data_IF_241604124330
#
_entry.id   IF_241604124330
#
_cell.length_a   1.000
_cell.length_b   1.000
_cell.length_c   1.000
_cell.angle_alpha   90.00
_cell.angle_beta   90.00
_cell.angle_gamma   90.00
#
_symmetry.space_group_name_H-M   'P 1'
#
loop_
_entity.id
_entity.type
_entity.pdbx_description
1 polymer ?
#
# COMPACT_ATOMS: atom_id res chain seq x y z
N UNK A 1 16.16 -18.91 -18.97
CA UNK A 1 14.71 -18.75 -18.22
C UNK A 1 14.38 -17.87 -17.52
N UNK A 2 13.77 -16.95 -17.52
CA UNK A 2 13.58 -15.84 -16.23
C UNK A 2 13.23 -16.83 -14.78
N UNK A 3 14.41 -16.12 -13.37
CA UNK A 3 14.04 -16.44 -12.66
C UNK A 3 12.51 -15.74 -11.71
N UNK A 4 12.12 -15.89 -11.29
CA UNK A 4 11.03 -15.31 -10.40
C UNK A 4 10.79 -15.51 -9.23
N UNK A 5 11.40 -15.02 -8.18
CA UNK A 5 11.63 -15.01 -6.19
C UNK A 5 9.82 -14.81 -6.31
N UNK A 6 9.26 -16.11 -5.25
CA UNK A 6 7.52 -15.85 -4.83
C UNK A 6 7.80 -16.00 -3.50
N UNK A 7 7.50 -14.71 -2.85
CA UNK A 7 7.71 -14.24 -1.83
C UNK A 7 6.03 -14.33 -0.69
N UNK A 8 5.68 -15.50 -0.44
CA UNK A 8 4.46 -15.61 0.39
C UNK A 8 4.34 -14.99 1.93
N UNK A 9 3.78 -14.47 1.90
CA UNK A 9 3.46 -13.40 3.78
C UNK A 9 2.05 -13.88 4.61
N UNK A 10 2.09 -14.93 3.49
CA UNK A 10 0.11 -15.20 3.93
C UNK A 10 -0.79 -14.76 3.39
N UNK A 11 -1.93 -14.59 3.94
CA UNK A 11 -3.54 -13.96 3.52
C UNK A 11 -3.97 -15.15 3.25
N UNK A 12 -5.23 -15.07 2.71
CA UNK A 12 -6.40 -15.63 1.93
C UNK A 12 -6.42 -16.92 1.00
N UNK A 13 -5.07 -16.15 0.03
CA UNK A 13 -4.75 -17.47 -0.99
C UNK A 13 -3.63 -18.60 -0.58
N UNK A 14 -3.21 -18.11 0.53
CA UNK A 14 -2.61 -19.45 1.24
C UNK A 14 -3.45 -20.35 2.62
N UNK A 15 -4.65 -19.85 2.45
CA UNK A 15 -5.36 -20.37 3.46
C UNK A 15 -6.65 -21.07 3.49
N UNK A 16 -7.28 -21.99 3.49
CA UNK A 16 -8.77 -23.06 3.45
C UNK A 16 -9.62 -22.51 4.52
N UNK A 17 -10.82 -22.64 4.14
CA UNK A 17 -12.18 -22.68 4.39
C UNK A 17 -12.74 -23.97 5.05
N UNK A 18 -13.11 -24.12 6.42
CA UNK A 18 -13.77 -24.99 7.03
C UNK A 18 -15.25 -25.09 6.46
N UNK A 19 -15.60 -26.34 5.53
CA UNK A 19 -16.64 -26.14 5.08
C UNK A 19 -18.00 -26.44 6.35
N UNK A 20 -17.34 -27.03 7.09
CA UNK A 20 -18.55 -26.96 8.28
C UNK A 20 -18.91 -25.57 9.06
N UNK A 21 -18.16 -24.75 9.29
CA UNK A 21 -17.90 -23.43 10.31
C UNK A 21 -17.57 -22.43 9.39
N UNK A 22 -17.66 -22.44 8.17
CA UNK A 22 -17.39 -21.56 7.21
C UNK A 22 -16.09 -19.85 7.51
N UNK A 23 -14.94 -20.81 8.64
CA UNK A 23 -13.70 -20.04 9.55
C UNK A 23 -13.47 -20.42 8.11
N UNK A 24 -12.18 -19.36 7.82
CA UNK A 24 -10.84 -19.28 6.92
C UNK A 24 -9.60 -18.96 8.09
N UNK A 25 -8.70 -20.45 7.70
CA UNK A 25 -7.51 -20.28 8.68
C UNK A 25 -6.48 -20.63 7.93
N UNK A 26 -5.18 -20.41 8.04
CA UNK A 26 -4.10 -20.87 6.96
C UNK A 26 -3.68 -22.28 7.33
N UNK A 27 -3.30 -22.66 5.91
CA UNK A 27 -3.28 -24.48 5.84
C UNK A 27 -1.81 -24.86 6.12
N UNK A 28 -1.75 -25.67 6.27
CA UNK A 28 -0.26 -26.59 6.87
C UNK A 28 0.80 -26.37 5.43
N UNK A 29 0.37 -26.50 4.25
CA UNK A 29 1.39 -26.13 3.07
C UNK A 29 0.51 -25.17 2.36
N UNK A 30 1.59 -24.40 1.88
CA UNK A 30 0.45 -23.47 0.87
C UNK A 30 0.38 -24.11 -0.30
N UNK A 31 -1.32 -23.88 -0.62
CA UNK A 31 -1.82 -24.45 -1.84
C UNK A 31 -1.16 -23.91 -3.29
N UNK A 32 0.20 -22.72 -3.47
CA UNK A 32 0.36 -22.54 -4.66
C UNK A 32 1.90 -23.29 -4.87
N UNK A 33 2.47 -24.16 -3.87
CA UNK A 33 3.69 -24.87 -4.16
C UNK A 33 3.24 -26.01 -4.73
N UNK A 34 1.76 -26.48 -4.98
CA UNK A 34 1.60 -28.16 -5.85
C UNK A 34 1.38 -27.05 -7.48
N UNK A 35 1.32 -26.10 -7.77
CA UNK A 35 0.79 -24.96 -8.74
C UNK A 35 2.81 -24.84 -9.74
N UNK A 36 3.68 -24.73 -9.25
CA UNK A 36 4.76 -24.09 -9.39
C UNK A 36 5.46 -24.84 -10.57
N UNK A 37 4.83 -25.96 -11.35
CA UNK A 37 4.65 -26.87 -12.45
C UNK A 37 4.14 -26.03 -13.40
N UNK A 38 2.94 -24.62 -13.57
CA UNK A 38 2.32 -24.07 -14.62
C UNK A 38 3.40 -23.68 -15.50
N UNK A 39 4.59 -22.82 -14.62
CA UNK A 39 5.55 -22.01 -15.65
C UNK A 39 6.72 -22.72 -15.94
N UNK A 40 6.91 -23.83 -16.00
CA UNK A 40 8.11 -24.72 -15.94
C UNK A 40 8.26 -24.41 -17.33
N UNK A 41 8.00 -24.00 -18.38
CA UNK A 41 8.79 -23.73 -19.80
C UNK A 41 9.15 -22.34 -19.98
N UNK A 42 8.49 -21.12 -18.99
CA UNK A 42 8.60 -19.89 -19.34
C UNK A 42 9.67 -19.75 -18.10
N UNK A 43 9.21 -19.58 -16.95
CA UNK A 43 9.75 -19.18 -16.05
C UNK A 43 10.37 -20.80 -14.83
N UNK A 44 11.71 -20.30 -13.84
CA UNK A 44 12.19 -20.86 -12.51
C UNK A 44 11.27 -20.01 -11.41
N UNK A 45 10.63 -21.26 -10.97
CA UNK A 45 10.38 -20.17 -9.61
C UNK A 45 11.18 -20.86 -8.58
N UNK A 46 11.28 -19.71 -7.86
CA UNK A 46 12.08 -19.52 -6.23
C UNK A 46 11.22 -19.10 -5.36
N UNK A 47 10.56 -19.90 -4.73
CA UNK A 47 9.36 -20.04 -3.89
C UNK A 47 10.01 -20.08 -2.38
N UNK A 48 9.46 -18.85 -1.27
CA UNK A 48 9.84 -19.15 -0.30
C UNK A 48 8.47 -18.35 0.64
N UNK A 49 8.15 -19.47 1.97
CA UNK A 49 7.31 -18.75 2.42
C UNK A 49 8.06 -17.84 4.04
N UNK A 50 8.25 -16.82 3.22
CA UNK A 50 8.93 -15.63 4.05
C UNK A 50 7.97 -15.19 5.59
N UNK A 51 6.96 -15.19 5.24
CA UNK A 51 5.69 -14.76 6.34
C UNK A 51 4.72 -15.70 6.65
N UNK A 52 4.02 -15.76 7.55
CA UNK A 52 2.83 -16.92 8.05
C UNK A 52 1.82 -15.82 8.40
N UNK A 53 1.84 -14.50 7.85
CA UNK A 53 0.81 -13.53 8.80
C UNK A 53 -0.36 -13.10 8.33
N UNK A 54 -1.66 -13.08 8.95
CA UNK A 54 -2.83 -12.26 8.29
C UNK A 54 -2.00 -10.57 8.05
N UNK A 55 -3.01 -10.15 6.97
CA UNK A 55 -2.20 -8.85 6.61
C UNK A 55 -2.85 -7.89 7.45
N UNK A 56 -3.50 -7.57 8.99
CA UNK A 56 -3.90 -6.88 9.57
C UNK A 56 -2.76 -7.25 10.99
N UNK A 57 -2.02 -7.97 10.56
CA UNK A 57 -1.23 -8.00 11.76
C UNK A 57 0.46 -7.56 11.04
N UNK A 58 0.42 -7.09 9.82
CA UNK A 58 1.77 -6.65 9.01
C UNK A 58 1.87 -5.42 9.41
N UNK A 59 2.93 -4.57 10.00
CA UNK A 59 3.18 -3.69 10.39
C UNK A 59 4.35 -3.32 9.27
N UNK A 60 4.95 -1.97 9.51
CA UNK A 60 6.31 -1.01 8.65
C UNK A 60 7.24 -1.95 8.43
N UNK A 61 7.66 -2.96 9.94
CA UNK A 61 8.61 -3.55 10.01
C UNK A 61 8.95 -5.01 9.28
N UNK A 62 7.47 -5.69 9.04
CA UNK A 62 7.90 -6.57 7.88
C UNK A 62 7.61 -6.19 7.13
N UNK A 63 7.52 -4.61 6.69
CA UNK A 63 7.37 -4.22 5.44
C UNK A 63 8.48 -4.25 5.18
N UNK A 64 9.81 -3.50 5.69
CA UNK A 64 10.92 -3.38 5.78
C UNK A 64 11.98 -4.42 5.38
N UNK A 65 11.42 -5.69 6.67
CA UNK A 65 12.10 -6.95 6.22
C UNK A 65 11.69 -7.68 4.60
N UNK A 66 10.61 -7.36 4.26
CA UNK A 66 10.63 -7.77 2.53
C UNK A 66 10.94 -6.53 1.74
N UNK A 67 11.39 -5.59 2.07
CA UNK A 67 12.24 -4.81 1.37
C UNK A 67 13.77 -5.36 1.18
N UNK A 68 14.67 -5.87 2.19
CA UNK A 68 15.74 -6.30 2.61
C UNK A 68 16.13 -6.90 1.84
N UNK A 69 14.77 -8.34 1.95
CA UNK A 69 14.95 -9.91 1.08
C UNK A 69 15.27 -9.39 -0.30
N UNK A 70 13.99 -8.92 -0.87
CA UNK A 70 13.90 -8.44 -2.07
C UNK A 70 15.20 -7.44 -2.88
N UNK A 71 16.13 -6.65 -2.16
CA UNK A 71 17.18 -6.16 -2.37
C UNK A 71 18.06 -7.21 -2.78
N UNK A 72 18.36 -8.00 -1.54
CA UNK A 72 19.55 -9.19 -1.46
C UNK A 72 19.12 -9.89 -2.71
N UNK A 73 17.82 -10.33 -3.33
CA UNK A 73 17.60 -11.27 -4.56
C UNK A 73 18.15 -10.77 -5.60
N UNK A 74 17.99 -9.10 -5.77
CA UNK A 74 18.32 -8.56 -6.96
C UNK A 74 19.81 -8.26 -7.39
N UNK A 75 19.95 -7.49 -5.95
CA UNK A 75 21.76 -7.36 -5.99
C UNK A 75 22.70 -8.65 -6.46
N UNK A 76 21.91 -9.63 -5.81
CA UNK A 76 22.95 -11.09 -5.90
C UNK A 76 22.59 -11.59 -7.17
N UNK A 77 21.64 -11.26 -8.43
CA UNK A 77 21.49 -11.54 -9.14
C UNK A 77 20.16 -13.04 -9.61
N UNK A 78 20.02 -13.07 -7.95
CA UNK A 78 18.97 -14.45 -8.03
C UNK A 78 17.78 -14.41 -8.53
N UNK A 79 16.93 -13.18 -8.84
CA UNK A 79 15.84 -12.88 -9.48
C UNK A 79 16.08 -11.85 -10.58
N UNK A 80 15.23 -12.43 -11.46
CA UNK A 80 14.87 -11.08 -12.87
C UNK A 80 13.62 -10.68 -12.76
N UNK A 81 12.33 -10.97 -11.95
CA UNK A 81 11.21 -10.81 -11.36
C UNK A 81 10.48 -10.96 -9.73
N UNK A 82 10.12 -10.52 -9.14
CA UNK A 82 9.54 -10.51 -8.15
C UNK A 82 7.79 -10.78 -7.70
N UNK A 83 7.33 -11.82 -7.16
CA UNK A 83 5.86 -11.74 -6.91
C UNK A 83 5.82 -11.98 -5.60
N UNK A 84 5.14 -11.22 -4.68
CA UNK A 84 4.39 -11.49 -3.50
C UNK A 84 2.89 -11.62 -3.42
N UNK A 85 2.59 -12.50 -2.76
CA UNK A 85 1.37 -12.86 -2.44
C UNK A 85 1.09 -12.61 -0.72
N UNK A 86 0.58 -11.74 -0.92
CA UNK A 86 -0.53 -11.10 0.78
C UNK A 86 -1.67 -11.40 0.76
N UNK A 87 -2.03 -10.76 2.20
CA UNK A 87 -3.24 -10.53 2.84
C UNK A 87 -3.50 -9.26 1.92
N UNK A 88 -5.25 -9.34 1.75
CA UNK A 88 -5.81 -8.39 1.00
C UNK A 88 -5.80 -6.99 2.10
N UNK A 89 -5.92 -7.15 3.19
CA UNK A 89 -6.43 -5.92 4.17
C UNK A 89 -5.37 -4.95 3.88
N UNK A 90 -4.23 -5.30 3.95
CA UNK A 90 -2.84 -4.12 4.34
C UNK A 90 -2.80 -3.57 2.69
N UNK A 91 -2.44 -4.79 1.83
CA UNK A 91 -1.85 -4.76 0.28
C UNK A 91 -1.23 -3.62 0.04
N UNK A 92 -2.67 -2.75 -0.26
CA UNK A 92 -1.84 -1.59 -0.67
C UNK A 92 -1.33 -1.01 0.19
N UNK A 93 -0.82 -1.17 1.54
CA UNK A 93 0.03 0.16 2.19
C UNK A 93 1.59 -0.96 2.36
N UNK A 94 1.57 -2.45 2.37
CA UNK A 94 2.71 -2.89 2.17
C UNK A 94 3.27 -2.85 0.56
N UNK A 95 2.42 -2.41 -0.53
CA UNK A 95 2.76 -2.54 -2.01
C UNK A 95 3.27 -0.78 -2.34
N UNK A 96 3.06 0.20 -1.61
CA UNK A 96 3.28 1.32 -1.64
C UNK A 96 4.28 1.59 -0.75
N UNK A 97 4.88 0.77 0.62
CA UNK A 97 5.76 1.24 1.36
C UNK A 97 7.14 0.68 0.26
N UNK A 98 7.27 -0.95 -0.63
CA UNK A 98 8.09 -1.21 -1.32
C UNK A 98 8.50 -0.25 -2.41
N UNK A 99 6.83 0.46 -3.18
CA UNK A 99 6.90 1.48 -4.13
C UNK A 99 8.11 2.46 -3.70
N UNK A 100 7.94 2.96 -2.77
CA UNK A 100 8.38 4.28 -2.26
C UNK A 100 9.68 3.85 -1.38
N UNK A 101 10.45 2.50 -1.41
CA UNK A 101 11.45 2.59 -0.83
C UNK A 101 12.77 1.37 -1.58
N UNK A 102 11.90 0.75 -3.10
CA UNK A 102 12.71 0.11 -3.62
C UNK A 102 13.57 0.49 -4.66
N UNK A 103 14.49 0.82 -5.07
CA UNK A 103 15.02 1.58 -6.16
C UNK A 103 15.11 0.16 -7.00
N UNK A 104 14.67 -0.02 -8.03
CA UNK A 104 14.81 -0.85 -8.97
C UNK A 104 14.43 -1.15 -10.20
N UNK A 105 14.89 -1.32 -11.44
CA UNK A 105 13.97 -1.75 -12.92
C UNK A 105 13.68 -3.17 -12.68
N UNK A 106 13.56 -3.99 -11.73
CA UNK A 106 13.06 -5.65 -11.87
C UNK A 106 11.76 -5.40 -11.22
N UNK A 107 10.30 -6.03 -12.42
CA UNK A 107 9.19 -6.26 -11.59
C UNK A 107 9.31 -6.24 -10.58
N UNK A 108 8.43 -5.70 -9.88
CA UNK A 108 7.88 -6.31 -8.50
C UNK A 108 6.22 -6.12 -8.38
N UNK A 109 5.47 -7.40 -8.58
CA UNK A 109 4.04 -7.56 -8.52
C UNK A 109 3.76 -8.21 -6.89
N UNK A 110 2.72 -7.11 -5.99
CA UNK A 110 2.34 -7.80 -5.06
C UNK A 110 0.63 -8.30 -5.79
N UNK A 111 0.06 -9.65 -5.17
CA UNK A 111 -1.44 -9.84 -5.42
C UNK A 111 -1.69 -10.87 -4.19
N UNK A 112 -2.97 -11.04 -4.33
CA UNK A 112 -3.79 -12.20 -3.23
C UNK A 112 -4.90 -12.56 -3.74
N UNK A 113 -5.86 -12.65 -2.76
CA UNK A 113 -7.39 -13.36 -2.96
C UNK A 113 -8.14 -12.77 -1.63
N UNK A 114 -9.31 -12.81 -2.40
CA UNK A 114 -10.36 -12.52 -1.82
C UNK A 114 -11.16 -13.67 -1.68
N UNK A 115 -11.36 -15.25 -1.84
CA UNK A 115 -11.87 -15.60 -1.51
C UNK A 115 -10.48 -17.33 -1.20
N UNK A 116 -10.85 -18.17 -0.38
CA UNK A 116 -9.68 -18.92 0.28
C UNK A 116 -9.47 -20.02 -0.95
N UNK A 117 -8.67 -20.52 -0.51
CA UNK A 117 -8.39 -21.63 -1.76
C UNK A 117 -8.92 -22.50 -2.11
N UNK A 118 -10.18 -22.64 -1.40
CA UNK A 118 -10.91 -23.99 -1.83
C UNK A 118 -12.38 -23.66 -1.84
N UNK A 119 -12.77 -22.43 -1.94
CA UNK A 119 -13.98 -21.78 -2.51
C UNK A 119 -14.60 -21.98 -3.38
N UNK A 120 -15.51 -22.10 -4.00
CA UNK A 120 -16.05 -22.30 -5.55
C UNK A 120 -15.79 -20.36 -6.03
N UNK A 121 -15.10 -20.76 -7.16
CA UNK A 121 -14.57 -19.61 -7.98
C UNK A 121 -14.21 -18.63 -6.99
N UNK A 122 -13.07 -18.93 -6.44
CA UNK A 122 -11.88 -18.88 -5.60
C UNK A 122 -10.63 -18.39 -6.63
N UNK A 123 -10.17 -16.62 -6.26
CA UNK A 123 -9.66 -15.90 -7.60
C UNK A 123 -7.53 -16.08 -7.08
N UNK A 124 -7.44 -16.76 -5.92
CA UNK A 124 -6.05 -16.58 -5.70
C UNK A 124 -5.04 -17.43 -6.34
N UNK A 125 -5.05 -18.92 -7.22
CA UNK A 125 -4.41 -19.00 -8.21
C UNK A 125 -4.02 -18.47 -9.59
N UNK A 126 -5.76 -18.02 -10.02
CA UNK A 126 -5.84 -17.38 -11.08
C UNK A 126 -4.89 -15.64 -10.68
N UNK A 127 -4.86 -15.24 -9.79
CA UNK A 127 -4.17 -13.85 -9.56
C UNK A 127 -2.80 -14.12 -9.77
N UNK A 128 -2.74 -14.68 -8.98
CA UNK A 128 -0.81 -15.20 -8.68
C UNK A 128 -0.42 -15.90 -10.12
N UNK A 129 -1.56 -16.69 -10.83
CA UNK A 129 -0.91 -17.23 -12.38
C UNK A 129 -0.91 -15.37 -12.72
N UNK A 130 -1.39 -14.46 -13.03
CA UNK A 130 -1.48 -13.52 -13.54
C UNK A 130 -0.28 -12.36 -12.68
N UNK A 131 0.30 -12.38 -12.02
CA UNK A 131 0.88 -12.02 -11.27
C UNK A 131 2.51 -12.15 -11.60
N UNK A 132 2.76 -13.42 -12.06
CA UNK A 132 3.66 -14.66 -12.92
C UNK A 132 3.83 -13.56 -13.85
N UNK A 133 2.72 -13.79 -14.74
CA UNK A 133 2.60 -13.06 -16.06
C UNK A 133 3.24 -11.71 -15.87
N UNK A 134 2.56 -11.20 -15.57
CA UNK A 134 3.44 -9.46 -15.25
C UNK A 134 4.38 -9.80 -14.39
N UNK A 135 4.98 -10.13 -13.66
CA UNK A 135 6.44 -10.42 -13.43
C UNK A 135 7.07 -10.71 -14.55
N UNK A 136 7.14 -11.52 -15.08
CA UNK A 136 7.89 -11.86 -16.44
C UNK A 136 7.81 -11.21 -18.26
N UNK A 137 6.79 -10.10 -17.81
CA UNK A 137 6.86 -9.13 -18.90
C UNK A 137 8.21 -7.56 -18.88
N UNK A 138 8.63 -8.19 -20.02
CA UNK A 138 9.28 -6.81 -20.28
C UNK A 138 8.74 -5.43 -20.08
N UNK A 139 7.82 -5.50 -20.11
CA UNK A 139 6.84 -3.83 -20.32
C UNK A 139 7.05 -3.82 -18.79
N UNK A 140 6.70 -4.63 -18.00
CA UNK A 140 6.79 -4.33 -16.41
C UNK A 140 7.70 -3.52 -15.80
N UNK A 141 8.77 -3.73 -16.98
CA UNK A 141 9.94 -2.90 -16.21
C UNK A 141 9.88 -1.29 -15.93
N UNK A 142 10.47 -0.89 -14.99
CA UNK A 142 10.43 0.80 -14.42
C UNK A 142 8.91 0.77 -14.78
N UNK A 143 8.14 0.24 -14.00
CA UNK A 143 6.80 0.65 -13.99
C UNK A 143 6.04 0.60 -12.35
N UNK A 144 7.23 0.66 -11.29
CA UNK A 144 7.00 0.81 -9.75
C UNK A 144 6.54 -0.70 -9.22
N UNK A 145 6.40 -0.19 -8.05
CA UNK A 145 5.56 -1.82 -7.17
C UNK A 145 4.13 -1.81 -8.20
N UNK A 146 3.96 -2.77 -8.48
CA UNK A 146 2.48 -3.27 -9.21
C UNK A 146 1.60 -3.96 -8.37
N UNK A 147 0.57 -3.89 -8.42
CA UNK A 147 -0.48 -4.80 -7.72
C UNK A 147 -1.41 -5.24 -8.75
N UNK A 148 -1.60 -6.87 -8.65
CA UNK A 148 -2.01 -7.42 -9.54
C UNK A 148 -3.46 -8.39 -9.23
N UNK A 149 -4.76 -8.08 -9.50
CA UNK A 149 -5.69 -8.74 -8.90
C UNK A 149 -6.77 -8.38 -9.93
N UNK A 150 -7.43 -9.44 -10.17
CA UNK A 150 -8.57 -9.57 -11.06
C UNK A 150 -8.31 -9.08 -12.40
N UNK A 151 -7.35 -9.52 -13.36
CA UNK A 151 -7.16 -9.07 -14.61
C UNK A 151 -6.78 -7.65 -14.84
N UNK A 152 -6.56 -6.95 -13.53
CA UNK A 152 -6.54 -5.90 -13.99
C UNK A 152 -4.76 -5.47 -13.22
N UNK A 153 -4.03 -4.56 -13.52
CA UNK A 153 -2.70 -4.10 -13.06
C UNK A 153 -2.83 -2.41 -12.98
N UNK A 154 -2.33 -2.31 -11.39
CA UNK A 154 -2.50 -1.35 -10.63
C UNK A 154 -1.31 -0.58 -10.46
N UNK A 155 -0.73 0.81 -10.31
CA UNK A 155 0.35 1.17 -9.78
C UNK A 155 -0.24 1.01 -8.21
N UNK A 156 0.80 0.61 -7.58
CA UNK A 156 1.15 0.97 -6.00
C UNK A 156 0.30 1.77 -5.45
N UNK A 157 1.09 3.07 -5.34
CA UNK A 157 0.71 4.31 -5.32
C UNK A 157 -0.94 4.62 -5.13
N UNK A 158 -1.92 4.22 -6.25
CA UNK A 158 -3.32 5.12 -6.25
C UNK A 158 -4.17 3.44 -5.97
N UNK A 159 -3.69 2.60 -5.69
CA UNK A 159 -4.39 1.16 -5.78
C UNK A 159 -5.09 1.17 -4.19
N UNK A 160 -6.62 0.82 -4.35
CA UNK A 160 -7.22 0.74 -2.70
C UNK A 160 -8.02 -0.52 -2.75
N UNK A 161 -8.57 -0.85 -1.56
CA UNK A 161 -9.34 -1.60 -1.73
C UNK A 161 -10.87 -1.02 -1.15
N UNK A 162 -11.76 -1.24 -2.49
CA UNK A 162 -12.80 -0.46 -1.94
C UNK A 162 -14.28 -1.11 -1.52
N UNK A 163 -13.73 -2.49 -1.51
CA UNK A 163 -14.77 -3.85 -0.83
C UNK A 163 -14.64 -4.73 -0.24
N UNK A 164 -15.12 -4.83 0.60
CA UNK A 164 -15.29 -6.35 1.76
C UNK A 164 -15.30 -7.62 1.64
N UNK A 165 -15.92 -7.84 0.08
CA UNK A 165 -15.97 -9.24 -0.67
C UNK A 165 -15.97 -9.20 -1.38
N UNK A 166 -16.02 -8.38 -2.30
CA UNK A 166 -15.80 -8.53 -4.19
C UNK A 166 -14.31 -9.12 -4.40
N UNK A 167 -14.54 -10.14 -5.30
CA UNK A 167 -13.02 -10.24 -6.13
C UNK A 167 -12.90 -8.80 -7.03
N UNK A 168 -12.97 -8.19 -7.45
CA UNK A 168 -12.88 -6.96 -8.02
C UNK A 168 -12.60 -5.74 -7.29
N UNK A 169 -11.94 -5.67 -5.81
CA UNK A 169 -12.22 -4.76 -4.91
C UNK A 169 -10.82 -3.84 -5.03
N UNK A 170 -9.82 -4.43 -5.74
CA UNK A 170 -8.19 -3.41 -6.10
C UNK A 170 -8.65 -2.64 -6.88
N UNK A 171 -9.09 -0.96 -6.49
CA UNK A 171 -9.32 -0.02 -7.56
C UNK A 171 -8.48 1.08 -7.40
N UNK A 172 -8.00 1.74 -8.86
CA UNK A 172 -7.64 3.28 -8.61
C UNK A 172 -8.02 4.01 -8.92
N UNK A 173 -8.97 4.52 -7.92
CA UNK A 173 -10.25 5.79 -8.23
C UNK A 173 -9.41 6.96 -8.97
N UNK A 174 -10.35 7.77 -9.77
CA UNK A 174 -10.40 8.52 -10.72
C UNK A 174 -9.12 8.18 -11.82
N UNK A 175 -8.40 7.59 -11.79
CA UNK A 175 -6.79 7.09 -12.94
C UNK A 175 -7.08 5.57 -14.08
N UNK A 176 -8.10 4.83 -13.05
CA UNK A 176 -8.01 3.19 -13.06
C UNK A 176 -7.11 2.52 -13.45
N UNK A 177 -7.02 1.29 -13.80
CA UNK A 177 -5.56 0.28 -13.98
C UNK A 177 -4.69 0.82 -15.22
N UNK A 178 -3.49 0.52 -14.75
CA UNK A 178 -2.52 1.02 -15.72
C UNK A 178 -2.15 0.07 -17.27
N UNK A 179 -3.20 -1.21 -16.89
CA UNK A 179 -2.79 -2.46 -18.00
C UNK A 179 -4.06 -3.31 -17.58
N UNK A 180 -3.66 -4.42 -18.40
CA UNK A 180 -4.68 -5.38 -18.03
C UNK A 180 -4.26 -6.82 -18.35
N UNK A 181 -4.89 -7.73 -18.31
CA UNK A 181 -4.34 -9.15 -18.53
C UNK A 181 -5.29 -9.63 -19.19
N UNK A 182 -4.62 -10.77 -20.66
CA UNK A 182 -5.75 -11.45 -20.94
C UNK A 182 -4.89 -12.97 -21.51
N UNK A 183 -5.41 -13.95 -20.13
CA UNK A 183 -4.80 -15.11 -20.20
C UNK A 183 -3.40 -14.93 -19.82
N UNK A 184 -2.30 -14.77 -20.70
CA UNK A 184 -1.13 -14.79 -20.63
C UNK A 184 -0.48 -13.78 -21.04
N UNK A 185 -0.99 -12.79 -21.64
CA UNK A 185 -0.80 -11.52 -22.43
C UNK A 185 -1.01 -10.21 -21.79
N UNK A 186 0.12 -9.77 -21.16
CA UNK A 186 0.05 -8.57 -20.24
C UNK A 186 0.45 -7.05 -21.59
N UNK A 187 -0.62 -6.19 -20.99
CA UNK A 187 -1.24 -4.95 -21.63
C UNK A 187 -0.90 -3.91 -21.31
N UNK A 188 0.20 -2.86 -21.03
CA UNK A 188 -0.05 -1.09 -20.21
C UNK A 188 -0.27 -0.43 -21.45
N UNK A 189 -1.29 0.42 -20.95
CA UNK A 189 -2.05 1.22 -21.38
C UNK A 189 -1.61 2.79 -20.58
N UNK A 190 -1.17 2.90 -20.03
CA UNK A 190 -0.54 3.69 -18.84
C UNK A 190 0.73 3.81 -18.08
N UNK A 191 0.91 4.87 -17.77
CA UNK A 191 2.46 5.05 -16.61
C UNK A 191 2.58 6.61 -16.18
N UNK A 192 2.77 6.13 -14.75
CA UNK A 192 3.43 7.39 -14.02
C UNK A 192 4.41 8.42 -14.83
N UNK A 193 3.75 9.29 -14.23
CA UNK A 193 4.32 10.52 -14.99
C UNK A 193 5.76 11.12 -13.94
N UNK A 194 5.86 10.29 -13.27
CA UNK A 194 7.08 10.43 -11.40
C UNK A 194 6.87 9.35 -11.00
N UNK A 195 8.13 9.55 -10.79
CA UNK A 195 8.60 8.13 -9.95
C UNK A 195 9.30 8.98 -8.36
N UNK A 196 8.99 8.06 -7.18
CA UNK A 196 9.89 8.76 -5.97
C UNK A 196 10.39 7.09 -5.37
N UNK A 197 11.47 7.30 -5.13
CA UNK A 197 12.29 6.36 -4.23
C UNK A 197 13.29 6.79 -3.12
N UNK A 198 13.27 6.46 -1.94
CA UNK A 198 13.82 6.53 -0.96
C UNK A 198 14.42 5.66 -0.18
N UNK A 199 15.49 5.87 0.02
CA UNK A 199 16.66 5.18 0.57
C UNK A 199 16.22 4.73 2.61
N UNK A 200 15.85 3.88 3.13
CA UNK A 200 15.49 3.69 4.30
C UNK A 200 16.02 2.69 5.21
N UNK A 201 16.28 2.19 6.12
CA UNK A 201 16.80 1.22 6.88
C UNK A 201 16.51 1.05 8.55
N UNK A 202 15.43 2.18 8.74
CA UNK A 202 14.42 1.85 10.18
C UNK A 202 13.28 2.46 9.52
N UNK A 203 11.93 2.08 10.11
CA UNK A 203 10.46 2.43 10.35
C UNK A 203 10.38 2.73 11.99
N UNK A 204 11.28 3.50 12.68
CA UNK A 204 11.10 4.10 14.15
C UNK A 204 10.41 5.17 14.10
N UNK A 205 9.86 5.91 13.71
CA UNK A 205 8.85 7.01 13.13
C UNK A 205 7.35 6.67 13.95
N UNK A 206 6.75 7.86 14.87
CA UNK A 206 5.72 7.10 15.23
C UNK A 206 4.62 8.08 14.79
N UNK A 207 3.97 6.84 13.58
CA UNK A 207 3.02 8.15 12.65
C UNK A 207 1.58 7.98 12.65
N UNK A 208 0.71 8.47 13.57
CA UNK A 208 -0.75 8.85 13.58
C UNK A 208 -1.58 8.74 12.32
N UNK A 209 -2.86 8.60 12.59
CA UNK A 209 -3.85 8.42 11.08
C UNK A 209 -5.40 8.93 12.15
N UNK A 210 -5.64 10.34 12.18
CA UNK A 210 -7.23 10.57 12.59
C UNK A 210 -8.14 10.37 11.49
N UNK A 211 -9.22 10.20 11.43
CA UNK A 211 -10.55 10.68 10.64
C UNK A 211 -11.04 11.34 11.41
N UNK A 212 -11.09 12.37 10.56
CA UNK A 212 -12.27 13.20 10.86
C UNK A 212 -14.01 13.05 10.96
N UNK A 213 -14.56 13.16 11.73
CA UNK A 213 -16.22 13.14 11.83
C UNK A 213 -17.20 14.39 12.42
N UNK A 214 -18.53 14.34 12.24
CA UNK A 214 -19.48 15.00 12.92
C UNK A 214 -19.04 15.27 14.32
N UNK A 215 -19.02 16.51 15.09
CA UNK A 215 -18.98 17.08 16.46
C UNK A 215 -17.34 16.29 16.56
N UNK A 216 -16.61 16.07 15.92
CA UNK A 216 -15.09 15.66 16.59
C UNK A 216 -14.36 16.81 17.23
N UNK A 217 -14.13 16.54 18.44
CA UNK A 217 -13.40 17.63 19.17
C UNK A 217 -11.71 17.38 19.55
N UNK A 218 -11.07 18.23 20.00
CA UNK A 218 -9.40 17.82 20.73
C UNK A 218 -9.08 16.48 21.18
N UNK A 219 -10.32 15.91 21.24
CA UNK A 219 -9.76 14.73 22.14
C UNK A 219 -8.45 13.80 21.50
N UNK A 220 -9.03 13.37 20.49
CA UNK A 220 -7.95 12.82 20.19
C UNK A 220 -6.36 13.32 19.36
N UNK A 221 -6.36 14.64 18.99
CA UNK A 221 -5.30 15.65 18.86
C UNK A 221 -4.49 14.80 20.15
N UNK A 222 -5.17 15.63 21.06
CA UNK A 222 -4.52 15.45 22.63
C UNK A 222 -3.85 14.17 23.11
N UNK A 223 -4.72 13.27 22.87
CA UNK A 223 -4.17 12.01 22.77
C UNK A 223 -2.94 11.24 22.27
N UNK A 224 -2.72 11.84 21.03
CA UNK A 224 -1.39 11.76 19.81
C UNK A 224 -0.51 12.50 19.99
N UNK A 225 -0.63 14.06 21.38
CA UNK A 225 0.28 14.56 21.29
C UNK A 225 1.21 14.41 22.04
N UNK A 226 1.66 13.47 21.99
CA UNK A 226 2.91 12.88 23.03
C UNK A 226 4.12 13.22 22.75
N UNK A 227 5.34 13.19 23.34
CA UNK A 227 7.20 13.60 23.03
C UNK A 227 6.91 12.41 22.19
N UNK A 228 6.94 11.44 21.79
CA UNK A 228 7.01 9.97 20.48
C UNK A 228 6.73 10.64 19.67
N UNK A 229 5.92 11.91 19.32
CA UNK A 229 4.83 11.49 18.03
C UNK A 229 5.84 12.43 17.19
N UNK A 230 6.04 11.34 15.58
CA UNK A 230 7.00 11.92 14.99
C UNK A 230 5.67 12.94 13.84
N UNK A 231 4.88 12.25 13.53
CA UNK A 231 3.51 12.96 12.30
C UNK A 231 2.58 12.71 12.93
N UNK A 232 1.35 13.38 12.36
CA UNK A 232 -0.10 13.10 12.10
C UNK A 232 -0.30 13.24 11.03
N UNK A 233 -1.44 12.21 10.07
CA UNK A 233 -2.34 11.98 8.94
C UNK A 233 -3.89 12.11 9.51
N UNK A 234 -4.61 13.19 8.70
CA UNK A 234 -5.75 13.67 9.18
C UNK A 234 -6.78 12.85 7.67
N UNK A 235 -7.65 12.27 7.94
CA UNK A 235 -8.67 12.17 7.02
C UNK A 235 -9.80 13.02 7.36
N UNK A 236 -9.64 14.38 6.51
CA UNK A 236 -10.29 15.34 6.91
C UNK A 236 -12.09 15.32 6.18
N UNK A 237 -13.13 16.36 6.65
CA UNK A 237 -14.17 16.42 5.94
C UNK A 237 -14.46 16.77 4.71
N UNK A 238 -14.99 16.35 3.40
CA UNK A 238 -14.87 16.66 2.01
C UNK A 238 -13.66 17.29 1.30
N UNK A 239 -13.71 18.09 0.65
CA UNK A 239 -12.32 18.91 0.27
C UNK A 239 -11.05 19.26 1.58
N UNK A 240 -11.05 18.49 2.68
CA UNK A 240 -10.40 18.89 3.22
C UNK A 240 -10.51 19.67 4.94
N UNK A 241 -11.62 19.89 5.42
CA UNK A 241 -12.15 20.95 6.91
C UNK A 241 -12.31 19.89 7.92
N UNK A 242 -12.13 20.30 8.92
CA UNK A 242 -11.92 20.28 10.32
C UNK A 242 -13.21 20.99 11.01
N UNK A 243 -13.69 20.32 11.93
CA UNK A 243 -14.55 21.05 13.07
C UNK A 243 -14.26 21.63 13.49
N UNK A 244 -14.26 23.16 14.01
CA UNK A 244 -13.75 24.12 14.89
C UNK A 244 -13.14 23.63 16.29
N UNK A 245 -13.86 23.07 16.90
CA UNK A 245 -13.52 22.50 18.45
C UNK A 245 -12.40 21.29 18.34
N UNK A 246 -11.64 20.91 16.85
CA UNK A 246 -10.57 20.35 16.88
C UNK A 246 -9.24 21.69 16.94
N UNK A 247 -9.57 22.31 16.27
CA UNK A 247 -8.46 23.33 15.68
C UNK A 247 -7.31 24.03 17.12
N UNK A 248 -7.63 24.13 18.56
CA UNK A 248 -7.04 24.45 19.63
C UNK A 248 -5.92 23.38 19.84
N UNK A 249 -6.14 22.23 19.69
CA UNK A 249 -5.61 20.52 20.21
C UNK A 249 -4.65 20.85 18.70
N UNK A 250 -5.31 20.87 17.58
CA UNK A 250 -4.09 20.93 16.37
C UNK A 250 -3.42 21.80 15.94
N UNK A 251 -3.98 22.67 17.06
CA UNK A 251 -2.37 24.20 16.86
C UNK A 251 -1.23 23.61 18.07
N UNK A 252 -1.73 23.23 19.09
CA UNK A 252 -0.51 22.63 20.09
C UNK A 252 0.66 21.35 19.02
N UNK A 253 -0.21 20.90 18.36
CA UNK A 253 1.07 19.53 17.74
C UNK A 253 1.59 20.28 16.59
N UNK A 254 1.02 21.62 16.10
CA UNK A 254 1.75 22.67 15.09
C UNK A 254 2.89 23.34 15.77
N UNK A 255 2.70 23.64 16.77
CA UNK A 255 3.53 24.63 17.87
C UNK A 255 4.70 23.31 18.23
N UNK A 256 4.73 21.90 18.69
CA UNK A 256 5.27 21.23 19.09
C UNK A 256 6.16 20.94 17.70
N UNK A 257 6.28 21.41 16.29
CA UNK A 257 6.72 21.10 15.05
C UNK A 257 6.88 19.75 14.64
N UNK A 258 5.43 19.20 14.87
CA UNK A 258 4.96 17.84 14.20
C UNK A 258 4.69 17.75 12.99
N UNK A 259 4.89 17.60 11.65
CA UNK A 259 4.40 17.38 10.71
C UNK A 259 2.91 17.10 10.45
N UNK A 260 1.90 17.47 10.38
CA UNK A 260 0.69 17.16 10.20
C UNK A 260 0.14 17.51 8.33
N UNK A 261 -0.17 15.82 7.89
CA UNK A 261 -0.76 15.86 6.35
C UNK A 261 -2.00 15.92 6.56
N UNK A 262 -2.94 16.16 5.91
CA UNK A 262 -4.33 16.17 5.46
C UNK A 262 -5.00 15.71 4.35
N UNK A 263 -5.55 14.64 4.00
CA UNK A 263 -6.02 14.06 3.09
C UNK A 263 -7.75 14.07 3.41
N UNK A 264 -8.50 13.67 2.26
CA UNK A 264 -10.17 13.90 2.41
C UNK A 264 -9.95 12.70 2.91
N UNK A 265 -11.14 12.38 3.81
CA UNK A 265 -12.02 10.89 4.03
C UNK A 265 -12.81 10.91 2.94
N UNK A 266 -13.44 11.22 1.98
CA UNK A 266 -13.80 11.20 0.85
C UNK A 266 -13.30 9.78 0.01
N UNK A 267 -13.63 8.52 -0.43
CA UNK A 267 -13.19 8.35 -1.21
C UNK A 267 -12.83 8.46 -2.80
N UNK A 268 -13.19 9.25 -3.26
CA UNK A 268 -12.10 9.82 -4.34
C UNK A 268 -12.60 11.62 -4.69
N UNK A 269 -11.34 11.95 -5.16
CA UNK A 269 -11.34 13.67 -5.08
C UNK A 269 -9.86 13.62 -4.57
N UNK A 270 -9.55 15.16 -4.36
CA UNK A 270 -8.41 15.89 -3.74
C UNK A 270 -8.90 17.03 -2.53
N UNK A 271 -7.60 17.29 -1.17
CA UNK A 271 -8.01 17.69 -0.35
C UNK A 271 -7.97 19.60 -1.47
N UNK A 272 -8.48 20.29 -1.08
CA UNK A 272 -8.15 22.03 -1.71
C UNK A 272 -8.64 23.29 -0.43
N UNK A 273 -7.43 23.75 -0.34
CA UNK A 273 -7.63 25.36 0.58
C UNK A 273 -8.58 26.03 -0.11
N UNK A 274 -9.75 26.04 -0.40
CA UNK A 274 -10.41 26.56 -0.92
C UNK A 274 -11.28 27.63 0.06
N UNK A 275 -11.62 26.81 1.27
CA UNK A 275 -12.68 26.87 2.41
C UNK A 275 -12.16 28.00 3.08
N UNK A 276 -12.29 29.43 3.08
CA UNK A 276 -12.20 30.46 4.22
C UNK A 276 -12.74 30.87 5.04
N UNK A 277 -13.26 29.45 6.30
CA UNK A 277 -13.62 30.19 7.82
C UNK A 277 -13.22 28.93 8.44
N UNK A 278 -13.11 29.25 9.95
CA UNK A 278 -12.74 28.40 11.11
C UNK A 278 -13.03 26.54 10.59
N UNK A 279 -11.77 26.20 10.28
CA UNK A 279 -11.32 25.12 10.08
C UNK A 279 -11.49 24.58 8.20
N UNK A 280 -11.85 25.39 7.67
CA UNK A 280 -11.79 25.37 6.40
C UNK A 280 -10.72 25.37 6.31
N UNK A 281 -10.43 24.57 5.05
CA UNK A 281 -9.18 23.84 4.31
C UNK A 281 -8.18 25.49 3.71
N UNK A 282 -8.11 26.02 3.58
CA UNK A 282 -7.64 27.47 2.91
C UNK A 282 -6.91 28.18 4.59
N UNK A 283 -7.66 28.26 5.89
CA UNK A 283 -6.51 28.45 7.21
C UNK A 283 -5.95 27.28 8.11
N UNK A 284 -5.92 25.96 7.41
CA UNK A 284 -5.45 25.08 7.73
C UNK A 284 -3.75 25.04 7.05
N UNK A 285 -4.35 24.99 5.74
CA UNK A 285 -2.89 25.25 4.41
C UNK A 285 -2.49 26.72 5.25
N UNK A 286 -3.07 28.01 5.60
CA UNK A 286 -2.01 28.66 5.94
C UNK A 286 -1.30 28.53 7.52
N UNK A 287 -1.92 28.00 8.04
CA UNK A 287 -1.53 27.73 9.53
C UNK A 287 -0.25 26.63 9.69
N UNK A 288 -0.12 26.06 7.98
CA UNK A 288 1.38 25.00 7.87
C UNK A 288 1.08 23.80 7.63
N UNK A 289 -0.34 22.80 7.54
CA UNK A 289 -0.91 21.75 7.37
C UNK A 289 -0.82 21.58 5.98
N UNK A 290 0.13 20.37 5.80
CA UNK A 290 0.19 19.94 4.61
C UNK A 290 -0.65 19.03 4.11
N UNK A 291 -0.99 19.59 2.28
CA UNK A 291 -1.95 18.75 1.71
C UNK A 291 -1.39 18.12 0.77
N UNK A 292 -2.11 16.68 0.23
CA UNK A 292 -1.74 15.72 -0.46
C UNK A 292 -2.49 15.57 -2.10
N UNK A 293 -2.34 15.48 -2.79
CA UNK A 293 -2.86 15.46 -4.04
C UNK A 293 -3.16 13.67 -4.39
N UNK A 294 -3.75 13.33 -4.43
CA UNK A 294 -3.96 11.47 -4.67
C UNK A 294 -4.01 10.37 -4.07
N UNK A 295 -3.39 10.90 -2.75
CA UNK A 295 -2.85 9.77 -1.27
C UNK A 295 -4.37 9.85 -0.50
N UNK A 296 -4.85 8.13 -0.01
CA UNK A 296 -5.43 8.31 0.91
C UNK A 296 -4.85 8.37 2.66
N UNK A 297 -5.94 8.13 3.48
CA UNK A 297 -4.60 8.02 4.70
C UNK A 297 -3.64 7.13 4.55
N UNK A 298 -4.25 6.10 4.89
CA UNK A 298 -2.69 5.32 5.34
C UNK A 298 -1.45 5.09 4.35
N UNK A 299 -1.75 5.27 3.34
CA UNK A 299 -0.75 5.92 2.16
C UNK A 299 -0.08 7.16 2.25
N UNK A 300 -0.85 8.04 2.38
CA UNK A 300 -0.47 9.13 2.97
C UNK A 300 0.99 8.60 4.67
N UNK A 301 0.03 8.45 5.24
CA UNK A 301 0.82 7.90 7.04
C UNK A 301 2.28 6.84 6.45
N UNK A 302 2.28 5.84 5.15
CA UNK A 302 3.39 5.31 5.08
C UNK A 302 4.32 6.17 4.30
N UNK A 303 3.71 7.07 3.54
CA UNK A 303 4.91 8.27 3.05
C UNK A 303 5.57 8.99 3.74
N UNK A 304 4.36 9.97 5.22
CA UNK A 304 5.13 10.60 6.21
C UNK A 304 6.65 9.15 7.19
N UNK A 305 5.77 8.48 7.20
CA UNK A 305 6.69 7.06 7.44
C UNK A 305 8.13 7.39 7.07
N UNK A 306 8.33 7.34 5.82
CA UNK A 306 8.96 6.66 4.80
C UNK A 306 10.24 8.19 4.36
N UNK A 307 9.59 9.27 4.70
CA UNK A 307 10.30 10.82 4.40
C UNK A 307 11.20 11.14 5.55
N UNK A 308 10.20 10.78 6.82
CA UNK A 308 11.09 11.02 8.08
C UNK A 308 12.23 10.01 8.33
N UNK A 309 11.69 8.80 8.04
CA UNK A 309 13.11 7.38 8.38
C UNK A 309 13.82 7.96 7.17
N UNK A 310 13.75 8.73 6.20
CA UNK A 310 15.32 8.72 5.15
C UNK A 310 15.81 9.82 5.44
N UNK A 311 15.24 10.68 6.80
CA UNK A 311 16.34 11.69 7.69
C UNK A 311 15.56 13.13 6.62
N UNK A 312 14.48 13.44 6.08
CA UNK A 312 13.82 14.55 5.38
C UNK A 312 13.75 15.19 6.98
N UNK A 313 14.09 16.40 6.77
CA UNK A 313 13.52 17.58 7.93
C UNK A 313 12.07 17.74 7.91
N UNK A 314 10.97 18.08 8.80
CA UNK A 314 10.22 18.21 9.10
C UNK A 314 9.62 19.57 8.70
N UNK A 315 10.60 20.26 8.47
CA UNK A 315 10.06 21.52 7.75
C UNK A 315 10.29 21.41 6.19
N UNK A 316 10.33 20.53 5.19
CA UNK A 316 10.61 19.94 3.94
C UNK A 316 9.84 19.06 3.92
N UNK A 317 9.13 18.58 4.43
CA UNK A 317 8.31 17.42 4.36
C UNK A 317 6.80 18.10 3.46
N UNK A 318 6.37 19.36 3.17
CA UNK A 318 5.89 20.04 2.61
C UNK A 318 5.97 19.84 1.14
N UNK A 319 7.17 19.84 0.69
CA UNK A 319 7.64 19.84 -0.59
C UNK A 319 8.07 18.27 -1.56
N UNK A 320 7.36 17.38 -0.20
CA UNK A 320 7.23 16.42 -0.95
C UNK A 320 5.49 15.38 -1.16
N UNK A 321 4.72 16.51 -0.78
CA UNK A 321 3.22 15.69 -0.94
C UNK A 321 2.73 16.17 -1.61
#
# INVERSE_FOLDING_TARGET
MKKILVLHTGGTISMSEDQTTGKVSPSSENPLHTHSHLFKEEADLIVEDFFHLPSPHITPKEMLQLKERIEEAILSHEADGVVITHGTDTLEETAYFLDLTLETTVPIVVTGAMRSSNEIGADGLYNFQSAVWVALSDEAINKGVLVVMNDEIHTARYVTKTHTTNVATFRTPTFGPIGLISKNEVRFFQQLTQDETYSIHSVDKDIYLLKAYAGMDGTLFEAVDQPETDGLVIEALGAGNLPPATLPAMQKILDHQIPVVLVSRSFNGVAQDVYDYSGGGKRLKEAGIIFTHGLNGPKARIKLLVLLSNGIPASEIADYF
#
